data_IF_826107216064
#
_entry.id   IF_826107216064
#
_cell.length_a   1.000
_cell.length_b   1.000
_cell.length_c   1.000
_cell.angle_alpha   90.00
_cell.angle_beta   90.00
_cell.angle_gamma   90.00
#
_symmetry.space_group_name_H-M   'P 1'
#
loop_
_entity.id
_entity.type
_entity.pdbx_description
1 polymer ?
#
# COMPACT_ATOMS: atom_id res chain seq x y z
N UNK A 1 29.82 -11.40 3.88
CA UNK A 1 28.54 -11.32 3.52
C UNK A 1 27.98 -12.04 5.26
N UNK A 2 26.87 -11.56 5.75
CA UNK A 2 26.37 -12.06 6.58
C UNK A 2 25.09 -13.59 6.02
N UNK A 3 25.86 -14.52 6.54
CA UNK A 3 24.93 -15.80 6.03
C UNK A 3 23.43 -15.46 6.34
N UNK A 4 22.21 -15.51 5.93
CA UNK A 4 20.99 -15.60 6.57
C UNK A 4 20.33 -16.67 7.08
N UNK A 5 20.37 -16.44 8.05
CA UNK A 5 20.08 -18.00 8.73
C UNK A 5 18.70 -18.81 8.23
N UNK A 6 19.23 -20.11 7.43
CA UNK A 6 18.16 -20.88 7.05
C UNK A 6 16.63 -20.99 7.84
N UNK A 7 16.07 -20.51 7.19
CA UNK A 7 14.60 -20.62 8.02
C UNK A 7 14.25 -22.61 8.49
N UNK A 8 15.01 -23.17 7.43
CA UNK A 8 14.66 -24.84 8.01
C UNK A 8 15.71 -25.33 9.04
N UNK A 9 16.44 -24.59 9.70
CA UNK A 9 17.46 -25.09 10.96
C UNK A 9 16.85 -24.54 12.15
N UNK A 10 18.26 -25.00 12.88
CA UNK A 10 18.27 -24.45 14.41
C UNK A 10 18.28 -22.95 14.28
N UNK A 11 19.16 -22.75 13.36
CA UNK A 11 19.41 -21.39 13.52
C UNK A 11 18.27 -20.00 13.54
N UNK A 12 16.71 -21.05 13.15
CA UNK A 12 15.58 -19.81 13.31
C UNK A 12 15.22 -19.98 14.77
N UNK A 13 15.47 -21.18 15.20
CA UNK A 13 15.38 -21.22 17.12
C UNK A 13 15.77 -20.65 17.61
N UNK A 14 17.14 -20.18 17.32
CA UNK A 14 17.96 -20.07 18.15
C UNK A 14 17.75 -18.06 18.00
N UNK A 15 17.96 -17.90 16.65
CA UNK A 15 16.86 -16.64 16.76
C UNK A 15 15.80 -16.03 17.48
N UNK A 16 14.87 -17.02 17.00
CA UNK A 16 13.59 -16.78 18.05
C UNK A 16 13.83 -16.55 19.55
N UNK A 17 14.92 -17.55 20.24
CA UNK A 17 14.71 -17.80 21.25
C UNK A 17 15.31 -15.90 22.06
N UNK A 18 16.47 -15.40 21.43
CA UNK A 18 17.08 -13.94 21.43
C UNK A 18 15.60 -12.92 21.34
N UNK A 19 14.62 -13.29 20.79
CA UNK A 19 14.01 -12.11 21.06
C UNK A 19 12.37 -12.12 21.49
N UNK A 20 11.95 -11.26 22.04
CA UNK A 20 10.57 -11.26 22.78
C UNK A 20 9.31 -11.56 21.89
N UNK A 21 9.76 -10.98 20.96
CA UNK A 21 8.49 -10.47 20.39
C UNK A 21 8.78 -11.30 18.54
N UNK A 22 7.88 -11.61 17.77
CA UNK A 22 7.86 -12.00 16.48
C UNK A 22 7.17 -11.68 15.49
N UNK A 23 7.33 -10.83 14.78
CA UNK A 23 6.15 -10.55 13.64
C UNK A 23 6.27 -11.09 12.91
N UNK A 24 5.57 -11.99 11.79
CA UNK A 24 5.21 -12.30 11.22
C UNK A 24 4.30 -11.75 9.93
N UNK A 25 5.52 -11.21 8.86
CA UNK A 25 4.89 -11.19 7.40
C UNK A 25 4.34 -11.77 6.63
N UNK A 26 3.17 -11.77 5.83
CA UNK A 26 2.68 -12.94 4.97
C UNK A 26 2.16 -13.70 5.90
N UNK A 27 1.96 -13.61 7.80
CA UNK A 27 1.07 -14.68 7.87
C UNK A 27 0.70 -15.69 7.76
N UNK A 28 -0.15 -15.46 6.75
CA UNK A 28 -1.52 -16.32 6.11
C UNK A 28 -0.57 -17.35 4.76
N UNK A 29 0.80 -17.44 5.10
CA UNK A 29 1.12 -18.14 3.86
C UNK A 29 1.96 -19.37 5.09
N UNK A 30 1.68 -20.79 4.47
CA UNK A 30 2.37 -21.64 5.02
C UNK A 30 3.61 -21.64 5.55
N UNK A 31 4.84 -20.69 4.93
CA UNK A 31 5.76 -20.03 5.74
C UNK A 31 5.59 -19.44 7.25
N UNK A 32 4.87 -18.09 6.87
CA UNK A 32 3.99 -17.78 7.90
C UNK A 32 3.81 -18.58 9.24
N UNK A 33 2.61 -19.33 8.98
CA UNK A 33 2.22 -20.66 9.87
C UNK A 33 3.06 -21.05 10.45
N UNK A 34 4.86 -21.60 9.49
CA UNK A 34 5.70 -22.54 10.54
C UNK A 34 6.21 -21.51 10.80
N UNK A 35 6.56 -20.37 11.11
CA UNK A 35 7.47 -19.55 11.56
C UNK A 35 6.21 -18.96 12.84
N UNK A 36 5.28 -19.09 12.65
CA UNK A 36 4.49 -18.84 13.98
C UNK A 36 4.27 -19.58 15.08
N UNK A 37 4.02 -20.91 14.43
CA UNK A 37 4.11 -22.22 14.90
C UNK A 37 5.53 -22.48 16.42
N UNK A 38 6.81 -22.54 15.16
CA UNK A 38 7.84 -22.81 16.21
C UNK A 38 8.14 -21.09 17.54
N UNK A 39 7.72 -20.01 17.13
CA UNK A 39 7.77 -19.06 17.64
C UNK A 39 6.81 -18.94 18.84
N UNK A 40 5.77 -19.54 18.76
CA UNK A 40 4.35 -20.16 19.97
C UNK A 40 5.31 -20.90 20.77
N UNK A 41 5.50 -21.84 20.25
CA UNK A 41 6.69 -23.40 20.40
C UNK A 41 7.63 -22.73 21.79
N UNK A 42 8.08 -21.58 21.38
CA UNK A 42 9.41 -21.09 22.07
C UNK A 42 8.53 -20.14 23.07
N UNK A 43 7.30 -19.72 23.24
CA UNK A 43 6.46 -19.08 23.86
C UNK A 43 6.63 -17.75 24.12
N UNK A 44 7.18 -17.06 22.89
CA UNK A 44 7.11 -15.86 22.16
C UNK A 44 6.07 -15.03 21.99
N UNK A 45 5.85 -13.62 22.05
CA UNK A 45 4.71 -12.93 21.26
C UNK A 45 4.82 -13.06 20.16
N UNK A 46 3.73 -13.56 19.27
CA UNK A 46 3.41 -13.79 18.12
C UNK A 46 2.61 -12.43 17.05
N UNK A 47 3.32 -12.20 16.23
CA UNK A 47 2.17 -10.76 15.59
C UNK A 47 1.96 -11.54 14.11
N UNK A 48 1.02 -10.94 13.51
CA UNK A 48 0.46 -11.37 11.95
C UNK A 48 0.53 -10.44 10.94
N UNK A 49 0.96 -10.44 10.47
CA UNK A 49 0.65 -9.30 9.42
C UNK A 49 0.09 -9.46 7.77
N UNK A 50 -0.34 -9.60 7.10
CA UNK A 50 -1.17 -10.17 5.73
C UNK A 50 -0.90 -8.82 4.58
N UNK A 51 0.21 -8.88 3.68
CA UNK A 51 0.46 -7.93 2.76
C UNK A 51 -0.31 -8.62 1.64
N UNK A 52 -1.69 -9.29 1.40
CA UNK A 52 -1.96 -10.35 0.07
C UNK A 52 -0.66 -11.18 -0.65
N UNK A 53 -1.73 -11.68 -1.92
CA UNK A 53 -1.37 -12.94 -2.74
C UNK A 53 -2.27 -13.90 -2.38
N UNK A 54 -1.82 -14.75 -2.60
CA UNK A 54 -2.76 -16.25 -2.51
C UNK A 54 -3.10 -16.44 -1.11
N UNK A 55 -4.60 -16.79 -0.53
CA UNK A 55 -4.39 -17.10 0.87
C UNK A 55 -4.08 -18.26 0.65
N UNK A 56 -3.36 -18.96 1.74
CA UNK A 56 -3.09 -20.56 2.05
C UNK A 56 -4.65 -21.34 2.70
N UNK A 57 -5.16 -21.51 1.64
CA UNK A 57 -6.81 -22.05 1.40
C UNK A 57 -7.11 -23.08 2.61
N UNK A 58 -5.96 -23.63 2.94
CA UNK A 58 -6.10 -24.05 4.38
C UNK A 58 -6.62 -23.62 5.48
N UNK A 59 -6.11 -22.10 5.59
CA UNK A 59 -6.88 -21.52 6.78
C UNK A 59 -8.09 -21.04 7.18
N UNK A 60 -9.02 -21.59 5.95
CA UNK A 60 -10.72 -21.04 5.83
C UNK A 60 -11.04 -22.43 6.12
N UNK A 61 -10.45 -23.92 6.32
CA UNK A 61 -10.37 -24.91 6.64
C UNK A 61 -10.04 -25.36 8.10
N UNK A 62 -9.36 -24.91 8.54
CA UNK A 62 -8.34 -24.47 9.73
C UNK A 62 -8.33 -23.30 10.71
N UNK A 63 -9.48 -22.92 10.79
CA UNK A 63 -9.04 -21.10 11.37
C UNK A 63 -8.92 -21.28 12.96
N UNK A 64 -8.62 -22.40 13.86
CA UNK A 64 -7.98 -22.62 15.05
C UNK A 64 -6.52 -21.80 14.72
N UNK A 65 -5.82 -22.15 13.65
CA UNK A 65 -4.28 -21.84 13.21
C UNK A 65 -4.31 -20.35 13.56
N UNK A 66 -5.43 -19.82 13.41
CA UNK A 66 -4.90 -18.08 14.23
C UNK A 66 -4.63 -18.33 15.52
N UNK A 67 -4.85 -19.21 16.34
CA UNK A 67 -4.17 -19.24 17.83
C UNK A 67 -3.02 -19.22 17.82
N UNK A 68 -2.49 -19.51 16.91
CA UNK A 68 -0.80 -19.26 16.74
C UNK A 68 -0.20 -17.71 16.98
N UNK A 69 -1.14 -17.00 16.47
CA UNK A 69 -1.16 -15.23 16.64
C UNK A 69 -1.49 -15.24 18.51
N UNK A 70 -1.08 -13.78 18.63
CA UNK A 70 -1.09 -13.02 19.67
C UNK A 70 -2.38 -11.79 19.33
N UNK A 71 -2.15 -11.55 18.41
CA UNK A 71 -3.02 -10.55 17.72
C UNK A 71 -2.39 -9.93 16.14
N UNK A 72 -3.42 -10.00 15.22
CA UNK A 72 -3.37 -9.70 13.60
C UNK A 72 -3.03 -8.14 13.73
N UNK A 73 -2.33 -7.84 12.47
CA UNK A 73 -2.32 -6.09 12.53
C UNK A 73 -2.69 -5.87 11.16
N UNK A 74 -3.61 -5.43 10.81
CA UNK A 74 -4.56 -4.94 9.68
C UNK A 74 -3.74 -3.91 9.03
N UNK A 75 -3.40 -3.25 7.93
CA UNK A 75 -3.07 -2.05 7.59
C UNK A 75 -4.33 -0.67 6.95
N UNK A 76 -5.58 -1.69 6.82
CA UNK A 76 -6.57 -1.03 6.10
C UNK A 76 -7.93 -1.74 6.72
N UNK A 77 -9.18 -1.33 6.76
CA UNK A 77 -10.28 -2.26 7.00
C UNK A 77 -10.34 -3.26 5.65
N UNK A 78 -10.38 -3.08 5.05
CA UNK A 78 -10.37 -3.80 3.46
C UNK A 78 -9.47 -5.03 3.92
N UNK A 79 -8.21 -4.85 4.42
CA UNK A 79 -6.97 -5.89 4.60
C UNK A 79 -7.49 -6.51 6.14
N UNK A 80 -8.05 -6.08 7.35
CA UNK A 80 -8.82 -6.49 8.72
C UNK A 80 -10.16 -7.87 8.08
N UNK A 81 -10.66 -7.78 6.89
CA UNK A 81 -11.14 -9.21 6.38
C UNK A 81 -10.52 -10.43 5.84
N UNK A 82 -9.35 -10.02 5.54
CA UNK A 82 -8.48 -11.20 5.43
C UNK A 82 -8.26 -12.39 6.84
N UNK A 83 -8.43 -11.45 8.25
CA UNK A 83 -8.42 -12.24 9.83
C UNK A 83 -10.05 -12.77 9.69
N UNK A 84 -11.06 -12.10 8.97
CA UNK A 84 -12.57 -12.51 9.56
C UNK A 84 -12.47 -14.41 9.94
N UNK A 85 -13.05 -14.95 10.89
CA UNK A 85 -13.36 -15.65 11.44
C UNK A 85 -12.40 -16.32 12.34
N UNK A 86 -10.96 -15.87 12.28
CA UNK A 86 -10.04 -16.20 13.11
C UNK A 86 -10.56 -15.62 14.70
N UNK A 87 -9.77 -16.92 15.42
CA UNK A 87 -10.23 -16.68 16.70
C UNK A 87 -9.13 -15.95 17.66
N UNK A 88 -8.70 -14.67 17.07
CA UNK A 88 -8.25 -13.61 17.47
C UNK A 88 -8.36 -12.07 17.41
N UNK A 89 -7.96 -11.04 18.09
CA UNK A 89 -8.05 -9.99 17.90
C UNK A 89 -7.13 -9.16 16.95
N UNK A 90 -7.76 -8.71 15.83
CA UNK A 90 -7.34 -7.79 15.59
C UNK A 90 -6.99 -6.24 15.38
N UNK A 91 -6.22 -6.01 14.96
CA UNK A 91 -5.68 -4.03 15.50
C UNK A 91 -5.16 -3.49 13.73
N UNK A 92 -6.23 -2.24 13.71
CA UNK A 92 -6.10 -1.60 12.30
C UNK A 92 -5.51 -0.80 12.90
N UNK A 93 -4.05 -0.74 12.35
CA UNK A 93 -2.68 0.32 12.54
C UNK A 93 -2.33 0.47 10.90
N UNK A 94 -3.05 1.66 10.67
CA UNK A 94 -2.48 2.28 8.92
C UNK A 94 -1.50 2.77 9.25
N UNK A 95 -0.47 3.06 7.49
CA UNK A 95 0.40 2.91 7.56
C UNK A 95 1.67 2.18 7.46
N UNK A 96 3.09 2.68 7.87
CA UNK A 96 3.53 4.04 7.96
C UNK A 96 4.18 4.21 6.18
N UNK A 97 3.83 5.50 6.34
CA UNK A 97 5.11 6.46 5.48
C UNK A 97 5.84 6.86 6.02
N UNK A 98 7.33 6.65 5.33
CA UNK A 98 8.40 7.33 5.58
C UNK A 98 8.33 8.77 5.45
N UNK A 99 7.75 9.64 6.29
CA UNK A 99 7.66 10.85 6.15
C UNK A 99 9.13 11.78 5.87
N UNK A 100 10.46 11.12 6.46
CA UNK A 100 11.68 11.48 6.38
C UNK A 100 12.14 11.69 5.00
N UNK A 101 11.93 10.24 4.33
CA UNK A 101 12.69 9.62 2.89
C UNK A 101 11.68 11.00 2.16
N UNK A 102 10.58 11.17 2.36
CA UNK A 102 9.22 11.85 1.55
C UNK A 102 9.16 13.25 2.12
N UNK A 103 10.12 14.21 1.96
CA UNK A 103 10.25 15.04 2.45
C UNK A 103 9.48 16.06 1.79
N UNK A 104 8.70 17.32 2.02
CA UNK A 104 7.71 17.73 1.57
C UNK A 104 8.63 18.87 0.12
N UNK A 105 8.70 18.54 -0.59
CA UNK A 105 8.73 18.97 -2.36
C UNK A 105 9.04 20.38 -2.46
N UNK A 106 10.48 21.03 -2.66
CA UNK A 106 10.83 22.30 -2.95
C UNK A 106 10.30 22.70 -4.44
N UNK A 107 10.34 21.47 -5.51
CA UNK A 107 10.10 21.49 -6.84
C UNK A 107 8.79 22.56 -6.97
N UNK A 108 8.90 23.20 -8.14
CA UNK A 108 8.03 23.79 -8.82
C UNK A 108 6.94 22.30 -9.45
N UNK A 109 5.57 22.61 -8.83
CA UNK A 109 4.62 21.81 -9.50
C UNK A 109 4.36 22.35 -11.11
N UNK A 110 3.99 20.97 -11.54
CA UNK A 110 3.85 21.63 -13.64
C UNK A 110 2.15 20.96 -13.41
N UNK A 111 1.85 22.30 -13.51
CA UNK A 111 -0.30 22.16 -14.10
C UNK A 111 -0.25 20.96 -14.84
N UNK A 112 -1.04 20.08 -15.03
CA UNK A 112 -1.43 19.43 -15.62
C UNK A 112 -0.55 18.08 -16.03
N UNK A 113 0.66 17.95 -15.11
CA UNK A 113 1.55 16.81 -15.00
C UNK A 113 0.55 16.05 -14.07
N UNK A 114 0.17 14.09 -14.58
CA UNK A 114 -0.23 13.59 -13.60
C UNK A 114 0.67 12.59 -13.66
N UNK A 115 0.68 11.78 -12.47
CA UNK A 115 1.70 10.80 -11.95
C UNK A 115 1.05 9.10 -11.82
N UNK A 116 0.87 8.53 -12.21
CA UNK A 116 0.94 6.77 -11.45
C UNK A 116 1.66 6.32 -11.34
N UNK A 117 2.20 5.25 -10.19
CA UNK A 117 3.31 4.74 -9.51
C UNK A 117 2.84 3.04 -9.07
N UNK A 118 3.81 2.06 -10.05
CA UNK A 118 3.40 1.23 -9.17
C UNK A 118 4.20 0.16 -10.02
N UNK A 119 4.28 -0.85 -9.75
CA UNK A 119 3.82 -2.34 -10.82
C UNK A 119 3.03 -2.34 -11.85
N UNK A 120 3.80 -2.19 -12.86
CA UNK A 120 2.52 -1.96 -14.02
C UNK A 120 2.36 -3.95 -14.51
N UNK A 121 0.97 -4.31 -13.43
CA UNK A 121 0.25 -5.86 -13.27
C UNK A 121 -1.32 -4.81 -13.84
N UNK A 122 -2.53 -5.78 -14.56
CA UNK A 122 -3.66 -5.57 -14.71
C UNK A 122 -4.43 -5.11 -13.54
N UNK A 123 -4.09 -5.59 -12.35
CA UNK A 123 -5.35 -4.97 -11.59
C UNK A 123 -4.94 -3.66 -10.82
N UNK A 124 -4.30 -2.66 -11.10
CA UNK A 124 -3.83 -1.42 -11.17
C UNK A 124 -4.56 -0.55 -12.04
N UNK A 125 -5.33 -1.06 -13.31
CA UNK A 125 -6.05 -0.22 -13.88
C UNK A 125 -5.53 1.20 -14.89
N UNK A 126 -4.27 1.51 -14.53
CA UNK A 126 -3.88 2.17 -15.11
C UNK A 126 -4.54 2.83 -16.94
N UNK A 127 -5.49 2.33 -17.57
CA UNK A 127 -5.67 2.11 -18.74
C UNK A 127 -6.82 3.36 -18.15
N UNK A 128 -7.29 3.34 -17.42
CA UNK A 128 -8.63 4.03 -16.68
C UNK A 128 -7.86 5.61 -16.53
N UNK A 129 -6.69 5.42 -16.53
CA UNK A 129 -6.32 6.83 -15.99
C UNK A 129 -5.68 7.55 -17.45
N UNK A 130 -5.39 6.62 -18.45
CA UNK A 130 -4.85 7.13 -19.74
C UNK A 130 -6.16 7.41 -20.41
N UNK A 131 -7.55 6.77 -20.32
CA UNK A 131 -8.85 7.17 -20.78
C UNK A 131 -9.67 8.45 -20.46
N UNK A 132 -9.17 8.49 -19.22
CA UNK A 132 -9.54 9.86 -18.41
C UNK A 132 -8.92 11.07 -18.68
N UNK A 133 -7.51 11.18 -19.31
CA UNK A 133 -6.59 11.93 -19.48
C UNK A 133 -7.13 13.15 -19.89
N UNK A 134 -7.19 14.60 -19.60
CA UNK A 134 -7.92 15.48 -19.93
C UNK A 134 -6.82 16.15 -21.61
N UNK A 135 -7.32 16.59 -22.54
CA UNK A 135 -6.58 17.40 -23.51
C UNK A 135 -5.51 18.04 -22.66
N UNK A 136 -4.34 18.40 -23.00
CA UNK A 136 -3.12 18.76 -23.03
C UNK A 136 -2.71 18.86 -21.63
N UNK A 137 -3.14 17.73 -20.74
CA UNK A 137 -2.25 17.29 -19.80
C UNK A 137 -1.64 15.99 -20.11
N UNK A 138 -0.09 16.03 -19.32
CA UNK A 138 0.55 14.99 -19.68
C UNK A 138 -0.15 13.49 -18.42
N UNK A 139 0.14 12.39 -18.46
CA UNK A 139 0.47 11.34 -17.80
C UNK A 139 1.63 10.53 -18.12
N UNK A 140 2.44 10.10 -16.61
CA UNK A 140 3.91 9.60 -16.71
C UNK A 140 2.98 8.05 -15.73
N UNK A 141 3.21 6.95 -16.39
CA UNK A 141 3.15 5.84 -15.43
C UNK A 141 4.47 5.58 -15.12
N UNK A 142 4.85 6.02 -13.78
CA UNK A 142 5.81 4.75 -13.51
C UNK A 142 5.87 3.33 -12.68
N UNK A 143 6.99 2.61 -13.09
CA UNK A 143 7.39 1.57 -11.80
C UNK A 143 7.58 0.66 -13.26
N UNK A 144 7.96 -0.91 -12.77
CA UNK A 144 8.37 -1.79 -13.16
C UNK A 144 7.94 -2.72 -14.04
N UNK A 145 7.94 -3.17 -15.12
CA UNK A 145 6.69 -3.64 -16.07
C UNK A 145 7.51 -5.82 -15.40
N UNK A 146 5.94 -5.91 -14.86
CA UNK A 146 5.76 -7.69 -14.28
C UNK A 146 5.01 -8.22 -15.53
N UNK A 147 4.04 -7.65 -16.16
CA UNK A 147 3.67 -8.26 -17.10
C UNK A 147 3.47 -7.48 -18.34
N UNK A 148 3.98 -8.24 -18.94
CA UNK A 148 4.41 -7.39 -20.91
C UNK A 148 3.19 -7.78 -21.71
N UNK A 149 2.02 -8.48 -21.60
CA UNK A 149 0.89 -7.75 -22.52
C UNK A 149 0.03 -7.24 -22.08
N UNK A 150 0.14 -6.65 -20.54
CA UNK A 150 -1.23 -5.51 -20.16
C UNK A 150 0.44 -4.40 -20.78
N UNK A 151 1.41 -4.63 -20.02
CA UNK A 151 2.46 -2.76 -21.09
C UNK A 151 1.84 -2.89 -22.30
N UNK A 152 2.02 -3.88 -23.33
CA UNK A 152 1.52 -3.99 -24.83
C UNK A 152 0.06 -3.08 -24.62
N UNK A 153 -0.65 -3.66 -24.05
CA UNK A 153 -2.38 -2.98 -24.17
C UNK A 153 -2.09 -1.55 -23.50
N UNK A 154 -1.94 -1.28 -22.95
CA UNK A 154 -1.17 0.39 -22.49
C UNK A 154 -0.52 1.10 -23.41
N UNK A 155 0.25 0.86 -23.84
CA UNK A 155 1.08 1.14 -25.19
C UNK A 155 -0.04 1.51 -26.31
N UNK A 156 -0.51 1.14 -26.46
CA UNK A 156 -2.17 0.69 -27.36
C UNK A 156 -2.98 1.89 -26.82
N UNK A 157 -3.17 1.41 -25.80
CA UNK A 157 -4.27 2.80 -25.33
C UNK A 157 -3.72 3.89 -25.11
N UNK A 158 -2.25 3.81 -24.77
CA UNK A 158 -2.09 5.19 -25.11
C UNK A 158 -1.74 5.97 -26.29
N UNK A 159 -2.16 5.85 -27.65
CA UNK A 159 -1.54 6.41 -28.64
C UNK A 159 -2.72 7.44 -28.76
N UNK A 160 -1.83 8.18 -29.22
CA UNK A 160 -2.64 9.30 -29.68
C UNK A 160 -2.56 10.76 -28.30
N UNK A 161 -2.25 10.66 -27.13
CA UNK A 161 -2.06 10.90 -26.26
C UNK A 161 -0.85 11.12 -25.37
N UNK A 162 -1.07 12.39 -24.43
CA UNK A 162 0.18 12.61 -24.03
C UNK A 162 0.74 11.67 -22.84
N UNK A 163 1.07 10.27 -22.96
CA UNK A 163 1.13 9.29 -22.33
C UNK A 163 2.60 8.76 -22.31
N UNK A 164 3.53 9.17 -21.21
CA UNK A 164 4.68 8.21 -20.66
C UNK A 164 4.54 7.70 -19.95
N UNK A 165 5.78 6.29 -20.27
CA UNK A 165 6.06 5.30 -19.03
C UNK A 165 7.56 5.15 -18.92
N UNK A 166 7.75 5.55 -17.46
CA UNK A 166 9.03 5.43 -17.30
C UNK A 166 9.27 3.73 -16.44
N UNK A 167 10.13 3.08 -16.79
CA UNK A 167 10.30 1.64 -16.08
C UNK A 167 11.73 1.50 -15.25
N UNK A 168 12.57 2.58 -15.07
CA UNK A 168 13.47 2.23 -14.23
C UNK A 168 13.90 3.15 -13.46
N UNK A 169 12.96 4.06 -13.11
CA UNK A 169 13.46 4.85 -12.27
C UNK A 169 13.60 4.51 -10.56
N UNK A 170 15.02 5.16 -10.36
CA UNK A 170 15.06 4.60 -9.04
C UNK A 170 14.43 6.20 -7.94
N UNK A 171 14.66 5.60 -6.53
CA UNK A 171 14.02 6.05 -5.40
C UNK A 171 13.71 7.90 -5.63
N UNK A 172 15.40 8.32 -5.71
CA UNK A 172 15.33 9.84 -5.97
C UNK A 172 14.73 10.65 -7.15
N UNK A 173 14.61 9.99 -8.25
CA UNK A 173 13.47 10.26 -9.92
C UNK A 173 12.58 10.05 -9.37
N UNK A 174 11.76 8.95 -8.98
CA UNK A 174 10.30 8.95 -7.90
C UNK A 174 9.99 9.97 -7.32
N UNK A 175 10.83 10.58 -6.27
CA UNK A 175 10.78 11.22 -5.50
C UNK A 175 10.47 12.60 -6.54
N UNK A 176 11.57 12.87 -7.04
CA UNK A 176 11.21 14.60 -7.88
C UNK A 176 9.68 14.31 -8.83
N UNK A 177 10.05 12.91 -9.34
CA UNK A 177 8.65 13.36 -10.14
C UNK A 177 7.53 13.47 -9.56
N UNK A 178 6.95 12.84 -8.24
CA UNK A 178 6.33 13.15 -7.17
C UNK A 178 6.05 14.29 -6.76
N UNK A 179 7.52 15.11 -6.93
CA UNK A 179 7.62 16.38 -6.21
C UNK A 179 6.82 17.79 -7.38
N UNK A 180 6.85 16.96 -8.49
CA UNK A 180 6.83 17.96 -9.61
C UNK A 180 5.40 17.67 -10.29
N UNK A 181 4.80 16.92 -9.95
CA UNK A 181 3.56 16.45 -10.28
C UNK A 181 2.43 17.13 -9.64
N UNK A 182 1.53 17.98 -10.23
CA UNK A 182 -0.22 18.15 -10.17
C UNK A 182 -1.12 17.80 -9.02
N UNK A 183 -1.05 16.29 -9.52
CA UNK A 183 -2.08 14.71 -8.98
C UNK A 183 -1.15 14.01 -9.08
N UNK A 184 -1.25 13.06 -8.21
CA UNK A 184 -1.23 11.48 -8.14
C UNK A 184 -2.56 11.02 -8.23
N UNK A 185 -2.71 9.69 -9.58
CA UNK A 185 -3.88 9.14 -10.16
C UNK A 185 -3.09 7.59 -9.52
N UNK A 186 -3.96 7.24 -8.86
CA UNK A 186 -3.64 5.53 -8.48
C UNK A 186 -4.81 5.12 -8.37
N UNK A 187 -4.99 3.94 -9.18
CA UNK A 187 -5.55 2.96 -9.78
C UNK A 187 -5.64 1.95 -9.23
N UNK A 188 -6.68 1.29 -8.88
CA UNK A 188 -7.06 -0.44 -8.76
C UNK A 188 -7.94 -0.51 -9.27
N UNK A 189 -8.16 -2.03 -9.78
CA UNK A 189 -9.65 -3.07 -10.27
C UNK A 189 -9.67 -4.36 -9.46
N UNK A 190 -10.90 -4.16 -9.10
CA UNK A 190 -11.27 -5.96 -8.60
C UNK A 190 -11.31 -6.98 -9.99
N UNK A 191 -11.29 -6.02 -11.27
CA UNK A 191 -11.81 -6.59 -12.68
C UNK A 191 -10.59 -6.47 -13.61
N UNK A 192 -9.79 -7.20 -14.00
CA UNK A 192 -8.73 -6.80 -14.51
C UNK A 192 -9.59 -6.70 -16.24
N UNK A 193 -8.60 -6.41 -17.61
CA UNK A 193 -8.84 -6.20 -18.89
C UNK A 193 -9.49 -7.71 -19.27
N UNK A 194 -9.12 -8.45 -19.10
CA UNK A 194 -9.49 -10.18 -18.95
C UNK A 194 -10.56 -10.73 -18.44
N UNK A 195 -11.08 -9.76 -17.43
CA UNK A 195 -12.63 -10.55 -16.75
C UNK A 195 -11.84 -11.10 -15.34
N UNK A 196 -10.61 -11.34 -15.21
CA UNK A 196 -9.86 -12.05 -14.43
C UNK A 196 -10.47 -10.86 -12.92
N UNK A 197 -10.72 -12.00 -11.84
CA UNK A 197 -10.72 -11.07 -10.78
C UNK A 197 -9.80 -11.31 -9.44
N UNK A 198 -9.62 -10.03 -8.94
CA UNK A 198 -8.68 -9.73 -8.08
C UNK A 198 -9.14 -9.62 -6.85
N UNK A 199 -8.99 -11.03 -5.67
CA UNK A 199 -9.55 -10.74 -4.25
C UNK A 199 -8.98 -9.53 -3.76
N UNK A 200 -7.18 -9.00 -4.17
CA UNK A 200 -6.74 -8.04 -2.74
C UNK A 200 -6.15 -6.99 -4.29
N UNK A 201 -6.98 -6.14 -4.42
CA UNK A 201 -5.84 -5.54 -5.46
C UNK A 201 -4.93 -3.95 -5.26
N UNK A 202 -5.47 -3.76 -3.93
CA UNK A 202 -4.93 -2.80 -3.42
C UNK A 202 -5.41 -3.39 -1.62
N UNK A 203 -4.17 -3.20 -0.42
CA UNK A 203 -4.22 -3.56 1.26
C UNK A 203 -4.02 -2.83 1.24
N UNK A 204 -2.94 -1.52 1.25
CA UNK A 204 -2.62 -0.29 1.83
C UNK A 204 -1.85 0.55 0.39
N UNK A 205 -2.31 1.75 0.20
CA UNK A 205 -1.82 2.75 -0.57
C UNK A 205 -0.48 3.19 -0.40
N UNK A 206 0.50 2.66 -0.30
CA UNK A 206 1.90 3.91 0.03
C UNK A 206 2.42 4.76 -1.06
N UNK A 207 2.19 4.66 -2.33
CA UNK A 207 2.08 5.49 -3.34
C UNK A 207 1.21 7.15 -3.19
N UNK A 208 0.30 7.00 -3.07
CA UNK A 208 -0.85 8.02 -2.42
C UNK A 208 -0.08 8.98 -1.33
N UNK A 209 0.07 8.08 -0.10
CA UNK A 209 0.60 8.50 0.99
C UNK A 209 2.43 9.32 0.78
N UNK A 210 2.75 8.70 0.12
CA UNK A 210 4.23 8.89 -0.43
C UNK A 210 4.08 10.13 -1.41
N UNK A 211 3.06 10.67 -2.26
CA UNK A 211 2.72 11.45 -3.00
C UNK A 211 2.32 12.90 -1.68
N UNK A 212 1.54 12.34 -1.46
CA UNK A 212 1.05 13.64 -0.40
C UNK A 212 1.51 13.80 0.55
N UNK A 213 2.97 13.09 1.35
CA UNK A 213 3.91 13.13 2.51
C UNK A 213 5.28 14.66 1.57
N UNK A 214 5.15 14.31 0.09
CA UNK A 214 5.90 15.52 -0.88
C UNK A 214 5.07 16.62 -0.72
N UNK A 215 3.54 16.70 -0.78
CA UNK A 215 2.88 17.88 -1.05
C UNK A 215 1.91 17.77 -2.44
N UNK A 216 1.96 16.53 -3.06
CA UNK A 216 1.08 16.23 -3.98
C UNK A 216 -0.11 15.88 -3.70
N UNK A 217 -1.30 16.29 -3.97
CA UNK A 217 -2.70 15.50 -3.67
C UNK A 217 -2.81 14.25 -4.56
N UNK A 218 -3.67 13.61 -4.14
CA UNK A 218 -3.87 12.00 -4.52
C UNK A 218 -5.69 12.14 -5.40
N UNK A 219 -5.84 11.39 -6.80
CA UNK A 219 -7.15 10.79 -6.82
C UNK A 219 -7.07 9.26 -6.91
N UNK A 220 -7.30 8.01 -6.24
CA UNK A 220 -7.74 6.91 -5.82
C UNK A 220 -8.51 6.26 -6.27
N UNK A 221 -8.84 5.28 -7.22
CA UNK A 221 -10.09 4.26 -7.11
C UNK A 221 -10.77 3.52 -6.06
N UNK A 222 -12.00 3.47 -5.72
CA UNK A 222 -12.63 2.79 -4.10
C UNK A 222 -12.45 1.22 -4.55
N UNK A 223 -11.00 0.79 -5.57
CA UNK A 223 -11.02 -0.99 -5.29
C UNK A 223 -9.90 -1.19 -3.72
N UNK A 224 -10.20 -1.97 -3.56
CA UNK A 224 -9.99 -2.59 -1.71
C UNK A 224 -9.58 -1.69 -0.90
N UNK A 225 -8.30 -1.41 -0.43
CA UNK A 225 -7.84 -0.63 0.93
C UNK A 225 -8.13 1.42 0.36
N UNK A 226 -7.99 1.41 -0.95
CA UNK A 226 -7.96 2.97 -1.63
C UNK A 226 -8.74 3.68 -1.08
N UNK A 227 -9.98 3.26 -1.33
CA UNK A 227 -11.18 4.37 -1.06
C UNK A 227 -11.00 4.81 0.45
N UNK A 228 -10.53 4.10 1.47
CA UNK A 228 -10.28 4.93 2.89
C UNK A 228 -9.24 5.99 2.49
N UNK A 229 -8.56 6.15 1.83
CA UNK A 229 -7.81 7.52 2.12
C UNK A 229 -8.14 8.14 1.58
N UNK A 230 -9.75 8.37 1.66
CA UNK A 230 -10.31 9.37 1.03
C UNK A 230 -10.98 10.46 2.25
N UNK A 231 -10.42 10.05 3.77
CA UNK A 231 -10.63 10.22 4.81
C UNK A 231 -9.36 11.92 5.13
N UNK A 232 -8.59 11.73 3.94
CA UNK A 232 -7.06 12.59 3.57
C UNK A 232 -8.05 14.15 3.27
N UNK A 233 -7.83 15.02 3.55
CA UNK A 233 -8.15 16.29 3.23
C UNK A 233 -7.57 16.12 1.60
N UNK A 234 -5.98 15.83 1.30
CA UNK A 234 -5.58 16.03 0.21
C UNK A 234 -6.08 14.44 -0.89
N UNK A 235 -7.05 13.74 -0.83
CA UNK A 235 -7.40 12.46 -1.25
C UNK A 235 -9.05 13.12 -1.70
N UNK A 236 -9.00 12.32 -2.62
CA UNK A 236 -10.40 11.78 -3.28
C UNK A 236 -10.46 10.55 -3.96
N UNK A 237 -11.36 10.08 -3.34
CA UNK A 237 -12.11 8.69 -4.54
C UNK A 237 -12.88 8.86 -5.51
N UNK A 238 -12.73 7.85 -6.64
CA UNK A 238 -13.52 7.69 -7.61
C UNK A 238 -13.79 6.32 -7.90
N UNK A 239 -15.44 6.29 -8.13
CA UNK A 239 -15.97 5.25 -8.19
C UNK A 239 -16.30 4.07 -9.52
N UNK A 240 -15.86 5.19 -10.66
CA UNK A 240 -16.20 4.95 -12.14
C UNK A 240 -15.40 6.15 -13.20
N UNK A 241 -15.72 5.48 -14.30
CA UNK A 241 -14.52 6.31 -15.60
C UNK A 241 -15.07 7.95 -15.67
N UNK A 242 -16.21 8.08 -15.60
CA UNK A 242 -16.82 9.74 -15.51
C UNK A 242 -16.49 10.58 -14.08
N UNK A 243 -16.46 9.82 -12.78
CA UNK A 243 -16.00 10.55 -11.74
C UNK A 243 -14.66 10.93 -11.76
N UNK A 244 -13.99 9.67 -12.56
CA UNK A 244 -12.59 9.95 -12.63
C UNK A 244 -11.81 10.95 -13.46
N UNK A 245 -12.78 11.37 -14.65
CA UNK A 245 -12.52 11.93 -15.77
C UNK A 245 -13.30 13.69 -15.14
N UNK A 246 -14.17 13.29 -14.64
CA UNK A 246 -14.30 14.84 -14.09
C UNK A 246 -13.27 15.31 -13.03
N UNK A 247 -12.68 14.43 -12.18
CA UNK A 247 -11.98 14.92 -11.19
C UNK A 247 -10.57 15.09 -11.97
N UNK A 248 -10.24 14.74 -13.09
CA UNK A 248 -8.71 14.79 -13.65
C UNK A 248 -9.13 16.55 -14.94
N UNK A 249 -10.58 16.66 -15.01
CA UNK A 249 -10.46 18.02 -15.81
C UNK A 249 -10.20 18.83 -14.57
N UNK A 250 -10.78 18.96 -13.53
CA UNK A 250 -10.80 19.40 -12.58
C UNK A 250 -9.34 20.12 -12.33
N UNK A 251 -8.15 18.99 -11.78
CA UNK A 251 -7.55 18.87 -11.30
C UNK A 251 -6.38 19.89 -12.33
N UNK A 252 -6.77 19.62 -13.89
CA UNK A 252 -6.05 20.43 -14.58
C UNK A 252 -6.20 22.14 -14.31
N UNK A 253 -7.83 22.37 -14.31
CA UNK A 253 -7.93 23.37 -13.91
C UNK A 253 -7.23 24.28 -12.84
N UNK A 254 -6.65 23.11 -11.75
CA UNK A 254 -6.75 24.03 -10.42
C UNK A 254 -7.50 23.92 -9.96
N UNK A 255 -8.95 23.46 -9.88
CA UNK A 255 -10.02 23.68 -8.71
C UNK A 255 -10.29 22.17 -7.52
N UNK A 256 -9.12 21.16 -8.09
CA UNK A 256 -10.10 20.00 -7.31
C UNK A 256 -9.39 20.35 -5.82
N UNK A 257 -8.59 20.81 -5.69
CA UNK A 257 -8.11 20.70 -3.94
C UNK A 257 -7.73 22.30 -3.81
N UNK A 258 -8.41 22.83 -2.92
CA UNK A 258 -8.04 24.00 -2.10
C UNK A 258 -7.11 23.79 -1.20
N UNK A 259 -6.02 23.53 -1.20
CA UNK A 259 -4.97 23.12 -0.22
C UNK A 259 -3.65 23.15 -0.31
N UNK A 260 -2.90 24.32 0.30
CA UNK A 260 -1.03 23.88 0.11
C UNK A 260 -0.87 22.53 0.64
N UNK A 261 0.73 22.76 -0.82
CA UNK A 261 1.13 21.59 -0.38
C UNK A 261 1.38 21.04 1.19
N UNK A 262 1.63 21.88 2.02
CA UNK A 262 1.84 21.94 3.59
C UNK A 262 0.90 21.58 4.28
N UNK A 263 -0.22 21.65 4.22
CA UNK A 263 -1.52 21.25 4.42
C UNK A 263 -1.89 19.55 4.14
N UNK A 264 -1.62 19.12 2.87
CA UNK A 264 -1.69 18.42 2.11
C UNK A 264 -0.78 17.52 3.33
N UNK A 265 0.87 17.40 2.94
CA UNK A 265 1.43 16.86 4.17
C UNK A 265 1.10 16.47 5.57
N UNK A 266 1.06 17.61 6.43
CA UNK A 266 0.73 17.77 7.37
C UNK A 266 -0.58 16.41 7.89
N UNK A 267 -1.86 16.91 6.84
CA UNK A 267 -2.60 15.85 7.53
C UNK A 267 -2.56 14.59 7.52
N UNK A 268 -1.36 13.47 6.13
CA UNK A 268 -1.26 12.73 5.87
C UNK A 268 0.05 12.21 6.98
N UNK A 269 0.35 13.02 7.43
CA UNK A 269 1.60 12.89 8.59
C UNK A 269 1.04 12.78 9.91
N UNK A 270 0.18 13.36 10.10
CA UNK A 270 -0.63 13.38 11.33
C UNK A 270 -1.13 11.81 11.64
N UNK A 271 -1.68 11.11 10.43
CA UNK A 271 -2.18 9.98 10.47
C UNK A 271 -1.90 8.86 10.11
N UNK A 272 -0.49 9.10 9.17
CA UNK A 272 0.29 7.52 8.78
C UNK A 272 1.27 7.89 8.59
N UNK A 273 2.26 8.82 9.33
CA UNK A 273 3.27 9.04 9.63
C UNK A 273 4.31 8.00 10.54
N UNK A 274 5.61 7.69 10.25
CA UNK A 274 6.35 6.74 11.42
C UNK A 274 6.05 6.91 12.35
N UNK A 275 5.74 8.08 13.19
CA UNK A 275 5.82 8.36 14.88
C UNK A 275 4.53 7.50 15.38
N UNK A 276 3.59 8.33 14.84
CA UNK A 276 2.46 7.54 14.98
C UNK A 276 2.10 5.89 14.93
N UNK A 277 2.55 5.08 13.34
CA UNK A 277 2.85 4.47 13.66
C UNK A 277 3.31 3.26 14.74
N UNK A 278 4.19 4.07 15.09
CA UNK A 278 5.25 3.38 15.87
C UNK A 278 4.70 3.65 17.34
N UNK A 279 3.97 4.47 17.73
CA UNK A 279 3.33 4.85 19.18
C UNK A 279 1.76 3.92 19.00
N UNK A 280 1.02 3.64 18.00
CA UNK A 280 -0.06 2.71 17.62
C UNK A 280 0.50 1.15 17.96
N UNK A 281 1.94 0.69 17.33
CA UNK A 281 2.11 -0.56 17.27
C UNK A 281 3.14 -0.59 19.00
N UNK A 282 3.59 0.38 19.37
CA UNK A 282 3.85 -0.39 20.87
C UNK A 282 2.68 -0.29 21.52
N UNK A 283 1.65 0.33 21.60
CA UNK A 283 0.55 0.15 22.21
C UNK A 283 -0.11 -1.28 22.14
N UNK A 284 -0.23 -1.86 20.71
CA UNK A 284 -0.45 -3.14 20.13
C UNK A 284 1.11 -4.33 20.83
N UNK A 285 1.63 -4.15 21.36
CA UNK A 285 2.59 -5.15 21.78
C UNK A 285 1.97 -5.39 23.52
N UNK A 286 1.79 -3.89 24.27
CA UNK A 286 1.87 -3.92 25.88
C UNK A 286 0.13 -4.65 25.79
N UNK A 287 -0.53 -4.52 24.84
CA UNK A 287 -1.90 -5.63 25.30
C UNK A 287 -1.87 -6.59 24.93
N UNK A 288 -0.87 -7.09 24.29
CA UNK A 288 -0.69 -8.90 24.21
C UNK A 288 -0.42 -9.77 25.06
N UNK A 289 -0.13 -8.42 26.45
CA UNK A 289 -0.36 -8.98 27.97
C UNK A 289 0.93 -10.15 28.06
N UNK A 290 1.78 -10.42 26.79
CA UNK A 290 3.04 -11.37 27.05
C UNK A 290 3.99 -10.78 27.17
N UNK A 291 4.20 -9.20 26.72
CA UNK A 291 5.44 -8.27 26.20
C UNK A 291 5.74 -7.61 28.07
N UNK A 292 5.32 -7.34 28.78
CA UNK A 292 5.45 -6.59 29.76
C UNK A 292 5.92 -7.85 31.25
N UNK A 293 5.33 -9.60 30.53
CA UNK A 293 5.92 -10.57 31.49
C UNK A 293 7.50 -10.84 31.29
N UNK A 294 7.85 -10.48 29.76
CA UNK A 294 9.34 -10.73 29.62
C UNK A 294 10.16 -9.61 29.39
N UNK A 295 9.98 -8.64 29.85
CA UNK A 295 11.08 -7.67 29.80
C UNK A 295 11.08 -7.09 31.07
#
# INVERSE_FOLDING_TARGET
>A
MSTRPSVASGALDDLIAEHDVVHVHQCLSPLGIFAAARARIAGKVVLGTDHGGDLFAELEYYPRLGRLFDVFHAQSDFAAAAFAGLDRPVRLIRGPVDDRMFALATTRRQRGLFVSIGRILPHKGYEHAIAALPRGARLVIAGRIYDRDYFDRLLQAAAGRDVHFETQLGDAEVQHLLGQASLLVHGGTHFGPDGTFYHKPELLALAPLEAMCLGTPAVVSRAGALGELAVLRGCRSYADAQELAAMLEAAAAGDLFALSPAEIRDDAVAQFGLRQFGEHYLALLRESGRWERAA
#
